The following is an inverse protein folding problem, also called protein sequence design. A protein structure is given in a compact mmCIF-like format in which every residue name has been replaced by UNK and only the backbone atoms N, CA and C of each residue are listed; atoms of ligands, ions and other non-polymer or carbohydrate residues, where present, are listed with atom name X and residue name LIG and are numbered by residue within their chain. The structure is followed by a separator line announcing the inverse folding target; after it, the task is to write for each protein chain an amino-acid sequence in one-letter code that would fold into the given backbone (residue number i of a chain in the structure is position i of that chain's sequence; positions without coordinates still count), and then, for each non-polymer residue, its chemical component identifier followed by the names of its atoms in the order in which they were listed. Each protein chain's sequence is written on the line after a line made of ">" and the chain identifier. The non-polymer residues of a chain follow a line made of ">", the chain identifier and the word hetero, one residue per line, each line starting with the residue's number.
data_IF_385892882952
#
_entry.id   IF_385892882952
#
_cell.length_a   1.000
_cell.length_b   1.000
_cell.length_c   1.000
_cell.angle_alpha   90.00
_cell.angle_beta   90.00
_cell.angle_gamma   90.00
#
_symmetry.space_group_name_H-M   'P 1'
#
loop_
_entity.id
_entity.type
_entity.pdbx_description
1 polymer ?
#
# COMPACT_ATOMS: atom_id res chain seq x y z
N UNK A 1 -9.28 21.66 -17.23
CA UNK A 1 -8.45 20.63 -16.09
C UNK A 1 -9.21 19.04 -16.26
N UNK A 2 -8.30 18.60 -16.73
CA UNK A 2 -7.86 16.75 -16.82
C UNK A 2 -7.13 15.92 -16.21
N UNK A 3 -7.65 14.83 -15.05
CA UNK A 3 -7.19 14.12 -14.14
C UNK A 3 -6.99 12.91 -15.01
N UNK A 4 -5.51 12.40 -14.71
CA UNK A 4 -5.30 11.06 -15.06
C UNK A 4 -5.47 10.47 -13.69
N UNK A 5 -5.59 8.96 -13.51
CA UNK A 5 -5.49 8.25 -12.34
C UNK A 5 -3.85 7.04 -12.84
N UNK A 6 -3.82 6.50 -12.18
CA UNK A 6 -2.43 5.86 -12.38
C UNK A 6 -2.29 4.78 -11.61
N UNK A 7 -1.87 3.77 -11.54
CA UNK A 7 -1.06 2.66 -10.04
C UNK A 7 0.38 2.49 -10.75
N UNK A 8 0.45 2.79 -9.77
CA UNK A 8 2.09 2.33 -9.02
C UNK A 8 2.54 0.99 -9.34
N UNK A 9 3.83 0.98 -9.56
CA UNK A 9 4.44 -0.79 -9.39
C UNK A 9 4.20 -1.19 -7.76
N UNK A 10 4.96 -0.05 -7.28
CA UNK A 10 4.79 -0.86 -5.75
C UNK A 10 4.79 1.16 -4.89
N UNK A 11 5.13 0.60 -3.42
CA UNK A 11 4.93 1.44 -2.74
C UNK A 11 6.42 2.49 -2.91
N UNK A 12 7.26 1.70 -3.05
CA UNK A 12 8.80 2.30 -2.98
C UNK A 12 8.69 3.09 -4.57
N UNK A 13 8.04 2.70 -5.62
CA UNK A 13 7.85 3.33 -6.70
C UNK A 13 7.33 4.78 -6.48
N UNK A 14 6.16 5.02 -5.23
CA UNK A 14 5.55 6.13 -5.02
C UNK A 14 6.54 7.28 -4.59
N UNK A 15 7.38 6.46 -3.49
CA UNK A 15 8.22 7.12 -2.90
C UNK A 15 9.36 7.97 -3.44
N UNK A 16 9.54 6.92 -4.64
CA UNK A 16 10.47 7.68 -5.63
C UNK A 16 10.21 8.56 -6.79
N UNK A 17 9.11 8.88 -6.19
CA UNK A 17 8.55 9.83 -7.81
C UNK A 17 9.42 11.14 -7.71
N UNK A 18 9.68 11.78 -9.07
CA UNK A 18 10.44 12.92 -9.20
C UNK A 18 9.91 13.90 -8.38
N UNK A 19 10.57 14.83 -7.39
CA UNK A 19 9.92 15.63 -6.71
C UNK A 19 8.67 17.18 -7.60
N UNK A 20 9.08 17.24 -9.17
CA UNK A 20 8.13 17.51 -9.80
C UNK A 20 7.07 16.99 -10.08
N UNK A 21 6.76 15.68 -9.75
CA UNK A 21 5.83 15.39 -9.74
C UNK A 21 4.96 15.47 -7.82
N UNK A 22 5.49 14.97 -7.30
CA UNK A 22 5.19 14.76 -5.30
C UNK A 22 4.75 16.32 -5.22
N UNK A 23 5.23 17.72 -6.04
CA UNK A 23 5.30 18.80 -5.64
C UNK A 23 4.47 19.59 -6.19
N UNK A 24 3.73 19.28 -7.29
CA UNK A 24 3.11 20.21 -8.31
C UNK A 24 1.59 19.77 -7.60
N UNK A 25 1.31 21.04 -7.57
CA UNK A 25 -0.51 20.91 -7.05
C UNK A 25 -1.29 20.13 -7.70
N UNK A 26 -1.36 19.54 -8.36
CA UNK A 26 -2.18 18.62 -9.29
C UNK A 26 -2.21 17.20 -9.08
N UNK A 27 -0.59 16.95 -8.14
CA UNK A 27 -0.92 15.11 -7.71
C UNK A 27 -1.41 14.97 -6.08
N UNK A 28 -2.34 14.64 -6.22
CA UNK A 28 -3.32 13.57 -5.15
C UNK A 28 -3.27 12.47 -4.66
N UNK A 29 -2.76 11.87 -3.47
CA UNK A 29 -2.59 9.94 -3.21
C UNK A 29 -4.34 9.58 -3.43
N UNK A 30 -5.02 8.99 -4.12
CA UNK A 30 -6.38 8.51 -4.54
C UNK A 30 -6.06 7.07 -3.47
N UNK A 31 -4.73 6.36 -3.06
CA UNK A 31 -5.54 5.74 -1.96
C UNK A 31 -5.40 3.81 -2.60
N UNK A 32 -4.42 3.42 -2.23
CA UNK A 32 -3.78 2.31 -2.61
C UNK A 32 -2.77 2.26 -3.38
N UNK A 33 -2.13 1.92 -4.71
CA UNK A 33 -1.26 1.92 -5.23
C UNK A 33 -1.74 2.85 -6.05
N UNK A 34 -2.50 4.37 -5.70
CA UNK A 34 -2.85 4.72 -7.34
C UNK A 34 -2.72 6.17 -6.71
N UNK A 35 -2.61 7.18 -7.62
CA UNK A 35 -2.17 8.76 -7.70
C UNK A 35 -3.08 9.11 -8.35
N UNK A 36 -3.73 10.32 -8.23
CA UNK A 36 -4.31 11.01 -9.52
C UNK A 36 -3.16 12.02 -9.50
N UNK A 37 -3.32 12.17 -11.31
CA UNK A 37 -2.32 13.69 -11.46
C UNK A 37 -3.06 14.68 -12.11
N UNK A 38 -3.26 15.65 -11.76
CA UNK A 38 -4.72 16.77 -12.10
C UNK A 38 -3.34 18.21 -13.30
N UNK A 39 -4.33 18.14 -14.85
CA UNK A 39 -3.40 18.96 -15.52
C UNK A 39 -4.57 19.76 -15.77
N UNK A 40 -3.50 21.95 -16.11
CA UNK A 40 -4.66 22.73 -16.03
C UNK A 40 -5.54 22.10 -17.75
N UNK A 41 -4.39 21.60 -18.31
CA UNK A 41 -4.65 21.62 -20.43
C UNK A 41 -5.26 19.92 -20.32
N UNK A 42 -6.41 20.01 -21.18
CA UNK A 42 -6.07 18.49 -21.55
C UNK A 42 -5.20 17.84 -22.57
N UNK A 43 -4.54 18.62 -23.16
CA UNK A 43 -3.30 18.51 -24.24
C UNK A 43 -2.30 18.00 -23.76
N UNK A 44 -2.29 18.62 -22.55
CA UNK A 44 -0.93 17.96 -21.53
C UNK A 44 -1.14 16.33 -21.17
N UNK A 45 -1.93 16.19 -20.34
CA UNK A 45 -2.47 15.67 -20.12
C UNK A 45 -2.53 13.92 -21.22
N UNK A 46 -3.12 14.41 -22.32
CA UNK A 46 -2.99 13.35 -23.27
C UNK A 46 -1.74 13.44 -23.70
N UNK A 47 -0.61 14.37 -23.83
CA UNK A 47 1.08 14.02 -24.51
C UNK A 47 1.07 13.45 -23.39
N UNK A 48 1.34 13.24 -22.07
CA UNK A 48 1.35 12.64 -20.91
C UNK A 48 1.45 11.01 -21.09
N UNK A 49 -0.15 10.69 -21.15
CA UNK A 49 -0.44 10.01 -21.28
C UNK A 49 0.17 8.83 -22.77
N UNK A 50 0.56 9.60 -23.83
CA UNK A 50 0.99 9.01 -24.71
C UNK A 50 2.51 8.81 -24.42
N UNK A 51 3.39 9.47 -24.24
CA UNK A 51 4.55 9.61 -23.70
C UNK A 51 4.70 8.85 -22.25
N UNK A 52 4.68 6.94 -22.89
CA UNK A 52 4.98 5.89 -22.14
C UNK A 52 6.36 6.61 -21.10
N UNK A 53 7.88 6.37 -22.21
CA UNK A 53 8.39 6.91 -21.22
C UNK A 53 9.27 7.76 -20.56
N UNK A 54 7.97 8.47 -20.19
CA UNK A 54 7.80 9.19 -19.29
C UNK A 54 7.11 8.91 -17.62
N UNK A 55 6.65 8.20 -17.93
CA UNK A 55 6.08 7.24 -16.59
C UNK A 55 5.85 5.88 -16.11
N UNK A 56 6.36 4.90 -17.53
CA UNK A 56 6.22 3.60 -17.49
C UNK A 56 7.23 2.84 -16.01
N UNK A 57 7.98 3.61 -15.79
CA UNK A 57 8.93 3.30 -14.98
C UNK A 57 8.60 3.39 -13.55
N UNK A 58 7.32 4.42 -12.83
CA UNK A 58 6.87 4.57 -11.80
C UNK A 58 5.05 3.68 -11.93
N UNK A 59 4.65 3.79 -13.17
CA UNK A 59 3.34 3.29 -12.95
C UNK A 59 2.74 2.14 -14.03
N UNK A 60 2.29 1.33 -13.80
CA UNK A 60 1.96 -0.35 -14.61
C UNK A 60 0.89 0.46 -15.61
N UNK A 61 0.23 1.45 -15.78
CA UNK A 61 -1.50 2.00 -15.59
C UNK A 61 -1.22 3.52 -15.72
N UNK A 62 -1.95 4.27 -16.66
CA UNK A 62 -2.20 5.27 -16.73
C UNK A 62 -3.51 5.46 -17.08
N UNK A 63 -4.37 6.24 -16.92
CA UNK A 63 -5.99 6.21 -17.46
C UNK A 63 -6.90 7.92 -17.17
N UNK A 64 -7.40 8.28 -18.15
CA UNK A 64 -8.38 9.51 -17.29
C UNK A 64 -9.43 8.76 -16.31
N UNK A 65 -9.34 9.84 -15.38
CA UNK A 65 -10.43 9.71 -14.02
C UNK A 65 -11.84 9.35 -14.43
N UNK A 66 -12.00 9.99 -15.55
CA UNK A 66 -13.61 10.13 -15.81
C UNK A 66 -13.80 8.77 -16.48
N UNK A 67 -13.17 7.86 -17.20
CA UNK A 67 -13.19 6.68 -18.05
C UNK A 67 -13.45 5.27 -17.46
N UNK A 68 -13.65 5.47 -15.06
CA UNK A 68 -13.35 4.18 -14.83
C UNK A 68 -14.44 4.31 -13.45
N UNK A 69 -15.22 3.30 -12.51
CA UNK A 69 -15.55 3.13 -11.30
C UNK A 69 -13.92 2.55 -11.03
N UNK A 70 -13.60 2.94 -9.94
CA UNK A 70 -11.84 2.40 -9.30
C UNK A 70 -12.88 1.70 -8.23
N UNK A 71 -12.87 0.29 -8.00
CA UNK A 71 -13.11 -0.09 -6.53
C UNK A 71 -12.11 0.72 -5.34
N UNK A 72 -12.80 0.80 -4.05
CA UNK A 72 -12.27 1.58 -3.22
C UNK A 72 -11.01 0.41 -2.91
N UNK A 73 -9.69 1.22 -2.21
CA UNK A 73 -8.77 0.73 -1.99
C UNK A 73 -7.85 1.78 -1.31
N UNK A 74 -7.19 0.90 0.11
CA UNK A 74 -6.20 1.86 0.78
C UNK A 74 -5.45 1.49 0.93
N UNK A 75 -3.86 1.99 1.51
CA UNK A 75 -2.88 1.64 2.04
C UNK A 75 -2.91 1.62 3.19
N UNK A 76 -2.65 0.48 4.24
CA UNK A 76 -2.05 0.81 5.76
C UNK A 76 -1.29 -0.40 6.31
N UNK A 77 -0.61 0.46 7.08
CA UNK A 77 0.47 -0.10 8.23
C UNK A 77 -0.51 -1.12 9.09
N UNK A 78 0.38 -2.14 9.42
CA UNK A 78 -0.68 -2.97 10.49
C UNK A 78 0.57 -3.81 11.44
N UNK A 79 0.26 -3.18 12.73
CA UNK A 79 0.97 -3.82 13.58
C UNK A 79 0.12 -5.87 14.07
N UNK A 80 1.26 -6.57 14.33
CA UNK A 80 0.66 -7.73 14.42
C UNK A 80 1.68 -8.09 15.74
N UNK A 81 0.64 -8.28 17.24
CA UNK A 81 0.98 -8.23 18.68
C UNK A 81 0.63 -9.78 18.72
N UNK A 82 1.43 -10.07 19.68
CA UNK A 82 1.55 -11.53 20.18
C UNK A 82 2.05 -13.07 19.39
N UNK A 83 2.43 -12.68 18.41
CA UNK A 83 3.33 -13.77 17.63
C UNK A 83 4.67 -14.15 18.40
N UNK A 84 4.33 -15.56 18.90
CA UNK A 84 5.58 -16.42 19.62
C UNK A 84 6.58 -16.11 18.72
N UNK A 85 7.83 -16.31 19.24
CA UNK A 85 8.95 -15.43 18.47
C UNK A 85 9.80 -16.66 17.70
N UNK A 86 9.12 -17.87 18.29
CA UNK A 86 9.75 -19.60 17.18
C UNK A 86 8.67 -19.63 15.64
N UNK A 87 7.80 -18.67 15.25
CA UNK A 87 7.17 -18.13 14.43
C UNK A 87 7.46 -17.05 13.84
N UNK A 88 8.49 -16.09 14.00
CA UNK A 88 9.09 -15.44 13.50
C UNK A 88 9.37 -15.02 12.60
N UNK A 89 9.08 -15.38 11.05
CA UNK A 89 9.16 -15.40 10.09
C UNK A 89 8.32 -14.69 9.07
N UNK A 90 8.90 -14.10 7.76
CA UNK A 90 8.25 -13.08 6.95
C UNK A 90 6.84 -14.00 6.58
N UNK A 91 7.06 -15.15 6.06
CA UNK A 91 5.48 -16.29 5.58
C UNK A 91 4.62 -16.01 6.51
N UNK A 92 5.05 -15.92 7.88
CA UNK A 92 3.82 -16.07 8.83
C UNK A 92 3.04 -14.72 9.14
N UNK A 93 4.11 -13.80 9.09
CA UNK A 93 3.46 -12.15 9.26
C UNK A 93 2.60 -11.43 8.25
N UNK A 94 3.16 -11.81 6.92
CA UNK A 94 2.92 -12.39 5.37
C UNK A 94 1.13 -13.29 5.34
N UNK A 95 1.24 -14.42 6.35
CA UNK A 95 0.30 -15.04 5.86
C UNK A 95 -1.39 -14.28 6.91
N UNK A 96 -0.50 -14.08 8.26
CA UNK A 96 -1.37 -13.21 8.41
C UNK A 96 -1.97 -11.68 8.21
N UNK A 97 -1.04 -11.18 7.84
CA UNK A 97 -1.27 -10.03 6.92
C UNK A 97 -2.38 -10.17 5.85
N UNK A 98 -2.06 -11.46 4.79
CA UNK A 98 -2.86 -11.69 3.70
C UNK A 98 -4.42 -11.40 4.38
N UNK A 99 -5.19 -11.85 5.41
CA UNK A 99 -6.13 -12.14 5.33
C UNK A 99 -7.16 -10.75 5.41
N UNK A 100 -6.31 -9.31 5.45
CA UNK A 100 -6.79 -8.28 5.40
C UNK A 100 -6.86 -7.56 3.84
N UNK A 101 -6.27 -8.88 3.14
CA UNK A 101 -6.58 -8.83 1.41
C UNK A 101 -4.76 -9.06 0.94
N UNK A 102 -3.98 -7.81 0.40
CA UNK A 102 -2.94 -7.75 -0.30
C UNK A 102 -1.65 -7.49 0.26
N UNK A 103 -0.83 -8.04 0.91
CA UNK A 103 0.54 -7.23 1.56
C UNK A 103 1.44 -6.92 0.22
N UNK A 104 1.65 -5.52 0.54
CA UNK A 104 2.25 -4.89 -0.49
C UNK A 104 3.74 -4.66 0.62
N UNK A 105 3.75 -4.50 2.03
CA UNK A 105 5.21 -4.59 2.58
C UNK A 105 5.51 -5.38 3.53
N UNK A 106 5.81 -6.43 2.95
CA UNK A 106 6.20 -7.64 3.93
C UNK A 106 7.24 -7.04 5.25
N UNK A 107 7.02 -8.24 6.32
CA UNK A 107 7.47 -8.46 7.36
C UNK A 107 9.32 -8.87 7.02
N UNK A 108 10.27 -7.88 6.92
CA UNK A 108 11.22 -7.60 6.37
C UNK A 108 12.20 -7.17 7.86
N UNK A 109 13.86 -8.36 7.60
CA UNK A 109 14.87 -7.43 8.84
C UNK A 109 14.53 -7.67 9.95
N UNK A 110 13.97 -9.35 10.32
CA UNK A 110 14.38 -9.48 12.00
C UNK A 110 15.56 -9.27 12.60
N UNK A 111 16.44 -9.78 12.04
CA UNK A 111 17.50 -9.65 12.43
C UNK A 111 18.01 -8.51 12.72
N UNK A 112 17.49 -7.55 12.73
CA UNK A 112 17.90 -5.66 12.75
C UNK A 112 16.88 -5.19 13.55
N UNK A 113 15.67 -6.11 13.71
CA UNK A 113 14.74 -5.47 15.17
C UNK A 113 14.95 -5.61 15.96
N UNK A 114 14.89 -4.47 17.37
CA UNK A 114 15.05 -4.58 18.32
C UNK A 114 14.05 -4.59 19.20
N UNK A 115 12.67 -4.44 18.49
CA UNK A 115 11.22 -4.73 19.17
C UNK A 115 10.49 -5.60 18.85
N UNK A 116 10.73 -6.85 19.50
CA UNK A 116 9.92 -7.98 19.13
C UNK A 116 8.48 -8.34 19.86
N UNK A 117 7.69 -6.78 20.52
CA UNK A 117 6.60 -7.16 21.08
C UNK A 117 5.72 -6.85 19.86
N UNK A 118 6.35 -6.79 18.80
CA UNK A 118 5.69 -6.47 17.26
C UNK A 118 5.92 -6.67 16.26
N UNK A 119 5.69 -7.06 15.11
CA UNK A 119 5.58 -7.18 13.83
C UNK A 119 4.64 -5.71 13.03
N UNK A 120 5.31 -5.41 11.79
CA UNK A 120 4.72 -4.56 10.93
C UNK A 120 4.84 -5.03 9.45
N UNK A 121 3.39 -4.32 8.88
CA UNK A 121 3.43 -5.12 7.43
C UNK A 121 2.21 -4.01 7.10
N UNK A 122 2.68 -3.89 5.99
CA UNK A 122 1.85 -2.91 4.59
C UNK A 122 1.01 -3.97 4.17
N UNK A 123 -0.27 -2.99 4.09
CA UNK A 123 -0.98 -3.94 3.42
C UNK A 123 -1.73 -2.93 2.83
N UNK A 124 -2.46 -3.40 1.39
CA UNK A 124 -3.72 -3.15 0.24
C UNK A 124 -4.49 -3.91 0.75
N UNK A 125 -5.73 -2.63 1.15
CA UNK A 125 -7.21 -2.97 1.94
C UNK A 125 -8.67 -2.51 1.18
N UNK A 126 -9.81 -3.34 1.03
CA UNK A 126 -10.22 -2.29 0.99
C UNK A 126 -11.46 -2.38 1.69
N UNK A 127 -11.21 -2.54 3.32
CA UNK A 127 -11.68 -2.36 3.95
C UNK A 127 -11.92 -0.79 4.44
N UNK A 128 -12.90 0.22 4.84
CA UNK A 128 -13.63 1.20 4.73
C UNK A 128 -13.13 1.43 6.82
N UNK A 129 -13.02 0.90 7.28
CA UNK A 129 -13.12 0.84 8.51
C UNK A 129 -11.33 0.61 9.37
N UNK A 130 -11.15 1.09 10.13
CA UNK A 130 -9.22 0.69 10.81
C UNK A 130 -9.74 -0.75 10.81
N UNK A 131 -8.23 -1.25 10.74
CA UNK A 131 -8.10 -2.68 11.39
C UNK A 131 -7.98 -2.57 12.51
N UNK A 132 -8.58 -3.98 13.88
CA UNK A 132 -8.68 -3.80 14.85
C UNK A 132 -9.20 -5.44 15.36
N UNK A 133 -8.57 -6.42 14.71
CA UNK A 133 -9.30 -7.74 14.91
C UNK A 133 -8.08 -8.65 16.05
N UNK A 134 -9.07 -9.85 16.29
CA UNK A 134 -8.18 -10.82 16.46
C UNK A 134 -8.03 -11.94 15.68
N UNK A 135 -6.98 -12.84 15.51
CA UNK A 135 -6.86 -13.50 14.84
C UNK A 135 -6.86 -14.66 15.64
N UNK A 136 -7.30 -15.61 14.66
CA UNK A 136 -6.75 -17.04 15.74
C UNK A 136 -6.38 -18.05 14.73
N UNK A 137 -5.31 -18.89 14.86
CA UNK A 137 -4.61 -19.42 14.19
C UNK A 137 -4.54 -21.34 15.17
N UNK A 138 -4.79 -21.81 14.44
CA UNK A 138 -4.61 -23.01 14.84
C UNK A 138 -3.65 -23.86 14.19
N UNK A 139 -2.81 -24.47 15.25
CA UNK A 139 -1.26 -25.20 14.28
C UNK A 139 -0.96 -26.25 15.54
N UNK A 140 -1.07 -27.70 14.96
CA UNK A 140 -0.99 -28.99 15.43
C UNK A 140 -1.27 -29.27 16.60
N UNK A 141 -2.74 -28.55 16.55
CA UNK A 141 -3.84 -28.52 17.83
C UNK A 141 -3.50 -27.95 18.95
N UNK A 142 -2.85 -26.70 18.40
CA UNK A 142 -2.51 -25.31 19.76
C UNK A 142 -3.29 -24.07 19.00
N UNK A 143 -3.94 -23.42 20.06
CA UNK A 143 -4.39 -22.16 18.80
C UNK A 143 -3.53 -21.00 19.75
N UNK A 144 -2.86 -20.28 18.80
CA UNK A 144 -2.65 -19.07 19.08
C UNK A 144 -3.69 -17.81 18.45
N UNK A 145 -3.77 -16.82 19.75
CA UNK A 145 -3.95 -15.51 19.16
C UNK A 145 -3.34 -14.47 19.18
N UNK A 146 -3.55 -13.73 18.27
CA UNK A 146 -2.88 -12.64 17.77
C UNK A 146 -3.61 -11.22 17.29
N UNK A 147 -3.74 -9.85 17.88
CA UNK A 147 -4.10 -8.84 17.56
C UNK A 147 -3.54 -8.56 16.31
N UNK A 148 -4.37 -7.54 15.38
CA UNK A 148 -3.52 -7.12 13.97
C UNK A 148 -4.32 -5.62 14.70
N UNK A 149 -3.94 -4.77 14.45
CA UNK A 149 -4.22 -3.42 14.85
C UNK A 149 -3.85 -2.06 13.48
N UNK A 150 -4.62 -1.16 13.24
CA UNK A 150 -3.63 -0.25 12.25
C UNK A 150 -2.28 0.60 13.39
N UNK A 151 -1.66 1.14 12.20
CA UNK A 151 -0.42 1.68 12.86
C UNK A 151 -0.28 3.12 11.91
N UNK A 152 0.14 3.92 12.74
CA UNK A 152 0.61 4.98 11.86
C UNK A 152 1.28 4.89 10.74
N UNK A 153 0.91 5.21 9.32
CA UNK A 153 1.42 5.37 8.12
C UNK A 153 2.20 6.86 8.10
N UNK A 154 3.26 6.80 7.90
CA UNK A 154 4.17 8.16 8.13
C UNK A 154 3.38 8.75 6.68
N UNK A 155 3.27 9.75 6.17
CA UNK A 155 2.83 10.60 5.28
C UNK A 155 4.67 10.26 4.61
N UNK A 156 4.86 9.52 3.38
CA UNK A 156 5.95 9.90 2.51
C UNK A 156 6.83 11.10 2.93
#
# INVERSE_FOLDING_TARGET
>A
MSVLIDEAHSLDHIGSLPTTFLMSEGTKYHGGLRIALSFEYSVEANEFLKDKDRWKDWFKWIIYGDHKELQYERTTLSKILGVPLKSWDEDNFSLIASRFRRVINPFDNIQNIRDLSMGKVGVLTSKKKWINEDIKIIENGETYNFEVVKDVWPPF
#
